data_IF_176912666989
#
_entry.id   IF_176912666989
#
_cell.length_a   1.000
_cell.length_b   1.000
_cell.length_c   1.000
_cell.angle_alpha   90.00
_cell.angle_beta   90.00
_cell.angle_gamma   90.00
#
_symmetry.space_group_name_H-M   'P 1'
#
loop_
_entity.id
_entity.type
_entity.pdbx_description
1 polymer ?
#
# COMPACT_ATOMS: atom_id res chain seq x y z
N UNK A 1 9.41 1.74 10.28
CA UNK A 1 8.76 1.04 9.49
C UNK A 1 8.06 0.14 10.54
N UNK A 2 6.33 0.35 10.28
CA UNK A 2 5.42 -0.24 11.30
C UNK A 2 4.77 -1.36 10.20
N UNK A 3 5.47 -2.62 9.54
CA UNK A 3 4.59 -3.47 9.22
C UNK A 3 5.24 -4.97 9.61
N UNK A 4 4.71 -5.75 9.78
CA UNK A 4 5.60 -7.15 10.35
C UNK A 4 5.50 -7.37 8.77
N UNK A 5 6.79 -7.23 8.26
CA UNK A 5 7.17 -7.74 7.21
C UNK A 5 8.05 -6.93 6.18
N UNK A 6 8.77 -7.60 5.29
CA UNK A 6 9.44 -6.66 4.05
C UNK A 6 9.15 -6.16 3.41
N UNK A 7 9.29 -4.94 2.93
CA UNK A 7 9.39 -4.32 1.54
C UNK A 7 10.15 -3.06 1.09
N UNK A 8 10.14 -2.81 -0.17
CA UNK A 8 11.03 -1.74 -1.03
C UNK A 8 10.86 -0.83 -0.44
N UNK A 9 10.13 -0.11 0.74
CA UNK A 9 10.39 1.18 1.58
C UNK A 9 11.88 1.17 2.00
N UNK A 10 12.20 0.12 2.83
CA UNK A 10 13.21 0.33 3.47
C UNK A 10 14.19 0.33 2.83
N UNK A 11 15.16 -0.30 1.46
CA UNK A 11 15.74 0.30 0.22
C UNK A 11 15.45 1.89 -0.17
N UNK A 12 14.03 2.14 -0.56
CA UNK A 12 14.34 3.70 -0.57
C UNK A 12 14.32 4.66 -0.17
N UNK A 13 14.15 4.18 1.99
CA UNK A 13 14.18 5.06 2.66
C UNK A 13 15.94 5.19 3.03
N UNK A 14 16.74 4.08 1.89
CA UNK A 14 17.88 3.88 2.36
C UNK A 14 18.79 4.97 1.93
N UNK A 15 17.97 5.01 0.57
CA UNK A 15 18.28 6.28 -0.33
C UNK A 15 17.68 7.48 -0.33
N UNK A 16 17.37 8.09 1.12
CA UNK A 16 16.62 9.42 1.45
C UNK A 16 15.19 9.92 0.62
N UNK A 17 14.78 8.32 0.09
CA UNK A 17 13.23 8.34 -0.34
C UNK A 17 12.32 8.16 0.48
N UNK A 18 11.49 9.37 1.06
CA UNK A 18 10.42 9.08 1.80
C UNK A 18 9.22 7.98 1.17
N UNK A 19 8.79 6.50 1.61
CA UNK A 19 8.06 6.35 1.31
C UNK A 19 6.82 5.26 2.76
N UNK A 20 5.55 5.41 2.72
CA UNK A 20 4.51 5.25 3.03
C UNK A 20 4.30 3.78 2.72
N UNK A 21 3.95 2.87 3.49
CA UNK A 21 3.46 1.31 3.19
C UNK A 21 1.95 1.22 3.61
N UNK A 22 1.17 0.94 2.45
CA UNK A 22 -0.18 1.29 3.03
C UNK A 22 -1.08 0.39 1.61
N UNK A 23 -1.85 -0.39 2.09
CA UNK A 23 -3.15 -0.89 0.77
C UNK A 23 -3.97 -2.13 1.30
N UNK A 24 -5.31 -1.98 0.37
CA UNK A 24 -6.64 -2.56 0.18
C UNK A 24 -6.77 -4.16 1.14
N UNK A 25 -6.84 -4.67 1.97
CA UNK A 25 -6.90 -6.10 2.59
C UNK A 25 -6.66 -6.26 3.33
N UNK A 26 -6.36 -7.41 4.60
CA UNK A 26 -5.40 -7.92 5.20
C UNK A 26 -4.13 -8.45 5.54
N UNK A 27 -3.95 -8.19 6.38
CA UNK A 27 -2.17 -8.75 5.86
C UNK A 27 -2.07 -10.22 6.34
N UNK A 28 -3.35 -10.58 7.62
CA UNK A 28 -3.02 -12.13 7.87
C UNK A 28 -3.80 -12.47 6.86
N UNK A 29 -4.11 -12.49 5.88
CA UNK A 29 -4.49 -13.42 4.36
C UNK A 29 -3.98 -13.21 3.42
N UNK A 30 -2.43 -12.37 3.21
CA UNK A 30 -1.64 -12.27 2.66
C UNK A 30 -0.97 -13.87 2.71
N UNK A 31 -0.70 -14.63 1.52
CA UNK A 31 0.65 -15.85 1.28
C UNK A 31 -0.81 -17.24 1.79
N UNK A 32 -2.12 -16.54 2.52
CA UNK A 32 -2.75 -17.92 2.26
C UNK A 32 -3.75 -18.40 1.49
N UNK A 33 -4.05 -19.42 1.98
CA UNK A 33 -5.13 -20.13 0.82
C UNK A 33 -6.09 -19.58 -0.21
N UNK A 34 -6.76 -18.34 0.98
CA UNK A 34 -8.08 -17.88 1.18
C UNK A 34 -7.58 -16.46 1.00
N UNK A 35 -6.25 -16.43 0.05
CA UNK A 35 -6.19 -14.64 -0.06
C UNK A 35 -7.16 -13.97 -1.14
N UNK A 36 -7.88 -12.71 -0.46
CA UNK A 36 -8.62 -11.49 -1.03
C UNK A 36 -8.31 -10.40 -0.33
N UNK A 37 -9.45 -9.72 -1.22
CA UNK A 37 -9.30 -8.50 -0.89
C UNK A 37 -10.85 -8.04 -1.48
N UNK A 38 -11.84 -7.23 -0.47
CA UNK A 38 -12.64 -6.44 -0.45
C UNK A 38 -13.25 -5.32 -2.19
N UNK A 39 -13.87 -5.64 -2.44
CA UNK A 39 -14.43 -4.65 -3.92
C UNK A 39 -14.31 -3.00 -3.04
N UNK A 40 -15.19 -2.89 -1.97
CA UNK A 40 -15.13 -1.63 -1.44
C UNK A 40 -13.84 -0.90 -1.14
N UNK A 41 -13.26 -2.02 -0.68
CA UNK A 41 -11.98 -1.54 0.16
C UNK A 41 -10.79 -1.33 -1.03
N UNK A 42 -11.02 -2.23 -2.59
CA UNK A 42 -10.07 -1.46 -3.96
C UNK A 42 -10.51 -0.49 -4.54
N UNK A 43 -11.81 -0.50 -4.18
CA UNK A 43 -12.20 1.12 -4.83
C UNK A 43 -11.75 2.06 -4.20
N UNK A 44 -11.91 2.21 -2.35
CA UNK A 44 -11.20 3.26 -1.61
C UNK A 44 -10.04 2.97 -2.34
N UNK A 45 -9.00 2.16 -2.30
CA UNK A 45 -7.52 2.20 -2.69
C UNK A 45 -7.43 3.24 -3.77
N UNK A 46 -8.08 2.57 -4.42
CA UNK A 46 -7.89 3.80 -6.37
C UNK A 46 -8.34 4.52 -6.23
N UNK A 47 -9.18 5.24 -5.42
CA UNK A 47 -9.60 6.83 -4.99
C UNK A 47 -8.75 7.58 -4.29
N UNK A 48 -8.18 7.13 -3.21
CA UNK A 48 -6.47 7.66 -2.58
C UNK A 48 -5.91 8.06 -3.48
N UNK A 49 -5.24 6.34 -4.59
CA UNK A 49 -3.66 6.70 -5.31
C UNK A 49 -4.08 7.76 -6.48
N UNK A 50 -5.45 7.87 -6.99
CA UNK A 50 -6.17 8.79 -7.96
C UNK A 50 -5.80 10.16 -7.61
N UNK A 51 -6.41 10.78 -6.86
CA UNK A 51 -6.86 11.90 -5.96
C UNK A 51 -5.51 12.19 -5.43
N UNK A 52 -4.66 11.44 -4.98
CA UNK A 52 -2.89 11.84 -4.17
C UNK A 52 -2.17 12.59 -5.93
N UNK A 53 -2.51 10.96 -6.65
CA UNK A 53 -1.42 11.69 -8.04
C UNK A 53 -2.31 12.94 -8.43
N UNK A 54 -3.25 13.37 -8.83
CA UNK A 54 -3.81 14.50 -9.32
C UNK A 54 -3.68 15.85 -8.56
N UNK A 55 -3.72 15.46 -7.15
CA UNK A 55 -2.88 16.68 -6.51
C UNK A 55 -1.59 17.00 -6.16
N UNK A 56 -1.01 16.03 -6.75
CA UNK A 56 0.37 16.26 -6.69
C UNK A 56 1.55 16.33 -8.05
N UNK A 57 0.65 15.99 -9.08
CA UNK A 57 1.12 16.00 -10.68
C UNK A 57 0.16 16.55 -11.54
N UNK A 58 -0.98 17.06 -11.13
CA UNK A 58 -2.14 17.77 -11.96
C UNK A 58 -2.29 18.92 -11.64
#
# INVERSE_FOLDING_TARGET
MLIPGATDASIFSQHGIPGIVFGPGRLSKAHTRDEYVEISQLKQATKIYALTALKYLG
#
